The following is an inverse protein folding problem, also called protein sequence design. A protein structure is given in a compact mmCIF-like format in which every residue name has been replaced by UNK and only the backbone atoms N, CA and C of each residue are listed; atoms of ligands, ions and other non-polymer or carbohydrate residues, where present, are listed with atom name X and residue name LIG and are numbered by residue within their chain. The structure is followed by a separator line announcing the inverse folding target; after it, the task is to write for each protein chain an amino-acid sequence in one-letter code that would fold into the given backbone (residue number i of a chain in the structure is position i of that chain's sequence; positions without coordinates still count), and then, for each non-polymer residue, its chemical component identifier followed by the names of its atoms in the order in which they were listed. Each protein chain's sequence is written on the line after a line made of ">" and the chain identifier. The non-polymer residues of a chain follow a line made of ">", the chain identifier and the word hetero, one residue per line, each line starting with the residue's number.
data_IF_838243811135
#
_entry.id   IF_838243811135
#
_cell.length_a   1.000
_cell.length_b   1.000
_cell.length_c   1.000
_cell.angle_alpha   90.00
_cell.angle_beta   90.00
_cell.angle_gamma   90.00
#
_symmetry.space_group_name_H-M   'P 1'
#
loop_
_entity.id
_entity.type
_entity.pdbx_description
1 polymer ?
#
# COMPACT_ATOMS: atom_id res chain seq x y z
N UNK A 1 -8.64 -16.15 -25.95
CA UNK A 1 -8.63 -14.71 -25.28
C UNK A 1 -8.39 -14.46 -23.59
N UNK A 2 -7.11 -13.73 -23.13
CA UNK A 2 -7.16 -13.91 -22.32
C UNK A 2 -7.83 -13.45 -21.43
N UNK A 3 -8.80 -13.87 -20.00
CA UNK A 3 -8.91 -12.75 -18.82
C UNK A 3 -8.15 -11.91 -18.22
N UNK A 4 -8.44 -10.69 -18.86
CA UNK A 4 -8.35 -9.06 -17.71
C UNK A 4 -8.82 -9.37 -16.37
N UNK A 5 -7.43 -9.51 -15.04
CA UNK A 5 -8.14 -9.76 -13.70
C UNK A 5 -7.99 -8.08 -13.40
N UNK A 6 -9.17 -7.60 -12.87
CA UNK A 6 -9.50 -6.61 -12.19
C UNK A 6 -9.12 -6.44 -10.13
N UNK A 7 -8.78 -5.39 -9.78
CA UNK A 7 -9.06 -5.56 -8.55
C UNK A 7 -9.04 -3.98 -8.01
N UNK A 8 -9.43 -3.66 -7.02
CA UNK A 8 -9.74 -2.51 -6.78
C UNK A 8 -8.35 -1.90 -5.56
N UNK A 9 -7.85 -0.08 -5.46
CA UNK A 9 -7.07 -0.01 -4.42
C UNK A 9 -7.24 0.98 -4.12
N UNK A 10 -7.61 0.76 -2.58
CA UNK A 10 -8.19 1.60 -1.56
C UNK A 10 -7.28 2.25 -0.66
N UNK A 11 -6.02 1.86 -0.52
CA UNK A 11 -4.71 2.11 0.23
C UNK A 11 -5.24 3.70 0.50
N UNK A 12 -5.10 4.51 -0.53
CA UNK A 12 -5.17 6.10 0.39
C UNK A 12 -6.46 6.15 0.82
N UNK A 13 -7.75 5.64 0.64
CA UNK A 13 -9.07 5.51 1.53
C UNK A 13 -8.97 4.99 3.61
N UNK A 14 -8.09 3.90 3.13
CA UNK A 14 -7.12 3.62 4.72
C UNK A 14 -6.34 4.13 5.09
N UNK A 15 -5.40 5.00 4.71
CA UNK A 15 -4.85 5.69 4.75
C UNK A 15 -5.59 7.01 5.61
N UNK A 16 -6.89 7.77 5.12
CA UNK A 16 -7.47 8.93 5.49
C UNK A 16 -8.21 8.07 6.61
N UNK A 17 -8.84 6.59 6.51
CA UNK A 17 -9.78 6.20 7.67
C UNK A 17 -8.65 5.91 8.85
N UNK A 18 -7.01 6.01 8.89
CA UNK A 18 -6.49 6.04 9.60
C UNK A 18 -5.87 7.17 10.44
N UNK A 19 -6.15 8.46 10.11
CA UNK A 19 -5.81 9.31 10.36
C UNK A 19 -4.08 10.05 9.66
N UNK A 20 -3.93 9.07 8.59
CA UNK A 20 -2.73 9.07 8.11
C UNK A 20 -2.86 10.68 6.65
N UNK A 21 -2.52 11.58 6.49
CA UNK A 21 -2.36 12.53 5.86
C UNK A 21 -1.22 12.76 5.05
N UNK A 22 -0.52 12.20 5.01
CA UNK A 22 1.26 12.55 4.39
C UNK A 22 0.87 10.64 3.75
N UNK A 23 1.45 10.36 2.34
CA UNK A 23 2.34 8.65 2.41
C UNK A 23 3.24 8.65 2.81
N UNK A 24 4.40 10.02 3.41
CA UNK A 24 5.50 9.50 4.12
C UNK A 24 5.14 8.75 5.28
N UNK A 25 4.05 9.00 6.11
CA UNK A 25 3.65 8.26 7.26
C UNK A 25 3.66 7.27 7.12
N UNK A 26 3.89 6.24 5.95
CA UNK A 26 3.83 4.85 6.20
C UNK A 26 4.97 4.13 5.93
N UNK A 27 5.80 4.89 5.66
CA UNK A 27 7.14 4.58 5.40
C UNK A 27 7.92 3.79 6.75
N UNK A 28 7.73 4.76 7.70
CA UNK A 28 8.47 3.93 8.71
C UNK A 28 7.82 2.69 9.67
N UNK A 29 6.15 2.77 9.04
CA UNK A 29 5.75 1.73 9.31
C UNK A 29 5.60 0.46 8.57
N UNK A 30 6.46 0.71 7.27
CA UNK A 30 6.34 -0.75 6.55
C UNK A 30 7.71 -0.61 6.93
N UNK A 31 8.97 0.00 7.23
CA UNK A 31 10.21 -0.28 7.67
C UNK A 31 10.54 -1.19 8.64
N UNK A 32 9.44 -0.82 9.98
CA UNK A 32 9.07 -1.73 11.20
C UNK A 32 8.49 -3.43 10.34
N UNK A 33 8.25 -3.54 9.46
CA UNK A 33 7.80 -4.65 9.20
C UNK A 33 8.59 -5.29 7.70
N UNK A 34 10.39 -5.02 7.85
CA UNK A 34 10.86 -5.37 7.19
C UNK A 34 10.89 -4.71 5.48
N UNK A 35 10.08 -3.91 4.81
CA UNK A 35 9.27 -3.57 3.84
C UNK A 35 10.12 -1.77 3.61
N UNK A 36 11.27 -2.02 3.63
CA UNK A 36 12.06 -0.99 2.91
C UNK A 36 11.77 0.38 1.69
N UNK A 37 11.44 1.01 1.63
CA UNK A 37 11.42 1.86 0.19
C UNK A 37 11.04 3.23 0.21
N UNK A 38 11.72 3.77 -0.55
CA UNK A 38 11.93 5.68 -0.61
C UNK A 38 10.35 5.88 -0.65
N UNK A 39 10.03 7.15 -0.02
CA UNK A 39 9.15 8.04 -0.01
C UNK A 39 8.54 8.27 -1.35
N UNK A 40 9.02 8.58 -2.16
CA UNK A 40 8.77 8.52 -3.84
C UNK A 40 8.01 7.11 -4.43
N UNK A 41 8.67 6.15 -4.15
CA UNK A 41 7.85 5.36 -4.38
C UNK A 41 6.38 4.51 -3.53
N UNK A 42 6.95 4.73 -2.80
CA UNK A 42 5.64 5.02 -1.58
C UNK A 42 4.10 5.19 -2.20
N UNK A 43 4.59 6.74 -2.78
CA UNK A 43 3.52 7.44 -3.22
C UNK A 43 3.02 7.37 -4.39
N UNK A 44 3.87 6.96 -5.17
CA UNK A 44 3.74 6.19 -6.78
C UNK A 44 2.54 5.27 -6.32
N UNK A 45 2.88 4.60 -5.22
CA UNK A 45 2.06 3.34 -5.11
C UNK A 45 0.77 3.87 -4.48
N UNK A 46 0.48 4.67 -3.20
CA UNK A 46 -0.56 4.90 -2.87
C UNK A 46 -1.33 5.94 -3.56
N UNK A 47 -0.95 6.40 -4.48
CA UNK A 47 -1.70 7.35 -5.94
C UNK A 47 -1.97 6.91 -6.71
N UNK A 48 -1.04 5.69 -7.30
CA UNK A 48 -1.38 5.20 -8.54
C UNK A 48 -2.40 3.21 -8.02
N UNK A 49 -2.23 2.73 -9.60
CA UNK A 49 -2.57 1.83 -9.07
C UNK A 49 -2.16 0.52 -9.91
N UNK A 50 -1.25 0.13 -8.75
CA UNK A 50 0.03 -0.94 -9.19
C UNK A 50 -0.04 -2.34 -10.11
N UNK A 51 0.41 -2.31 -11.43
CA UNK A 51 0.06 -3.13 -12.09
C UNK A 51 0.80 -4.47 -11.44
N UNK A 52 2.25 -4.36 -10.53
CA UNK A 52 2.72 -5.34 -9.79
C UNK A 52 3.52 -5.03 -8.59
N UNK A 53 2.43 -5.94 -7.64
CA UNK A 53 2.36 -5.64 -5.76
C UNK A 53 3.33 -6.67 -5.69
N UNK A 54 4.24 -6.31 -4.45
CA UNK A 54 5.37 -7.10 -3.91
C UNK A 54 4.58 -7.44 -2.19
N UNK A 55 3.94 -9.25 -2.59
CA UNK A 55 3.54 -9.86 -1.54
C UNK A 55 3.72 -9.09 0.01
N UNK A 56 4.83 -9.33 -0.06
CA UNK A 56 5.43 -8.86 1.72
C UNK A 56 4.98 -7.43 1.85
N UNK A 57 4.67 -6.76 1.28
CA UNK A 57 4.53 -5.12 0.95
C UNK A 57 2.79 -4.84 1.05
N UNK A 58 2.07 -5.80 0.43
CA UNK A 58 0.76 -5.91 0.79
C UNK A 58 0.52 -6.92 1.83
N UNK A 59 1.16 -7.81 2.72
CA UNK A 59 0.75 -8.15 3.64
C UNK A 59 1.51 -7.24 4.87
N UNK A 60 2.22 -6.30 4.61
CA UNK A 60 2.84 -5.16 5.74
C UNK A 60 1.25 -4.29 5.28
N UNK A 61 0.54 -3.97 4.48
CA UNK A 61 -0.28 -3.06 4.24
C UNK A 61 -1.46 -3.42 5.55
N UNK A 62 -1.70 -4.77 4.95
CA UNK A 62 -2.63 -5.27 5.73
C UNK A 62 -2.32 -5.60 7.22
N UNK A 63 -1.72 -5.94 7.71
CA UNK A 63 -1.04 -5.90 9.07
C UNK A 63 -0.87 -4.46 9.53
N UNK A 64 -0.14 -3.50 8.83
CA UNK A 64 -0.61 -1.85 9.23
C UNK A 64 -2.23 -1.47 9.75
N UNK A 65 -3.06 -1.89 8.80
CA UNK A 65 -4.69 -1.22 8.49
C UNK A 65 -5.32 -2.36 9.06
N UNK A 66 -5.41 -3.36 9.42
CA UNK A 66 -5.79 -4.90 10.12
C UNK A 66 -6.99 -5.05 9.40
N UNK A 67 -6.03 -4.91 7.98
CA UNK A 67 -7.39 -5.14 6.89
C UNK A 67 -6.92 -6.94 5.90
N UNK A 68 -7.80 -7.21 5.19
CA UNK A 68 -7.74 -8.46 4.46
C UNK A 68 -7.71 -7.86 2.81
N UNK A 69 -6.17 -8.61 1.82
CA UNK A 69 -6.71 -8.50 0.66
C UNK A 69 -8.14 -8.51 -0.13
#
# INVERSE_FOLDING_TARGET
>A
MTKTVAYHWHLRKLMNESGMQSTTDLVPLLADRGVVMSSTQVYRIVTGRPERLNMQFLAALCDIFGCTP
#
